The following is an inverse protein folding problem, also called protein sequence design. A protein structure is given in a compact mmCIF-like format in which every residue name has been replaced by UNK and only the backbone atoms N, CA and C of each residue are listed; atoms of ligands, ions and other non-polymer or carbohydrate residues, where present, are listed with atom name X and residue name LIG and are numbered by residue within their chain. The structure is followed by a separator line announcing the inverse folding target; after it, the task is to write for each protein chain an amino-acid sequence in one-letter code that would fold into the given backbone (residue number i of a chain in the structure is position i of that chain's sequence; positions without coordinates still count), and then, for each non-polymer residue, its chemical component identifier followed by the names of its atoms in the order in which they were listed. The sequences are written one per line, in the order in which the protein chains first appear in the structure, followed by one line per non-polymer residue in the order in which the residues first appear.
data_IF_896819191879
#
_entry.id   IF_896819191879
#
_cell.length_a   1.000
_cell.length_b   1.000
_cell.length_c   1.000
_cell.angle_alpha   90.00
_cell.angle_beta   90.00
_cell.angle_gamma   90.00
#
_symmetry.space_group_name_H-M   'P 1'
#
loop_
_entity.id
_entity.type
_entity.pdbx_description
1 polymer ?
#
# COMPACT_ATOMS: atom_id res chain seq x y z
N UNK A 1 12.97 -3.41 -9.75
CA UNK A 1 12.59 -4.36 -8.48
C UNK A 1 11.51 -5.22 -9.26
N UNK A 2 11.57 -6.32 -8.58
CA UNK A 2 10.19 -7.30 -9.58
C UNK A 2 9.17 -7.23 -8.24
N UNK A 3 8.25 -7.96 -8.75
CA UNK A 3 6.93 -8.00 -8.37
C UNK A 3 7.25 -9.13 -6.93
N UNK A 4 7.69 -9.47 -6.65
CA UNK A 4 8.61 -10.01 -5.87
C UNK A 4 9.01 -9.58 -4.37
N UNK A 5 9.68 -8.68 -5.08
CA UNK A 5 10.14 -7.66 -4.02
C UNK A 5 9.43 -6.47 -3.17
N UNK A 6 8.89 -6.03 -4.59
CA UNK A 6 7.42 -5.27 -4.08
C UNK A 6 6.50 -5.66 -3.55
N UNK A 7 6.47 -7.18 -3.33
CA UNK A 7 5.13 -7.81 -2.50
C UNK A 7 5.51 -8.02 -1.03
N UNK A 8 7.33 -8.09 -0.91
CA UNK A 8 8.16 -8.16 0.31
C UNK A 8 8.21 -6.70 1.02
N UNK A 9 8.61 -5.87 0.13
CA UNK A 9 8.38 -4.26 0.94
C UNK A 9 6.70 -3.84 1.54
N UNK A 10 6.10 -4.01 1.00
CA UNK A 10 4.53 -4.37 1.28
C UNK A 10 3.79 -4.68 2.66
N UNK A 11 4.49 -6.26 2.45
CA UNK A 11 4.04 -6.89 3.38
C UNK A 11 4.82 -6.32 5.20
N UNK A 12 6.46 -6.05 4.52
CA UNK A 12 7.45 -5.64 6.09
C UNK A 12 6.57 -4.18 6.64
N UNK A 13 5.75 -3.46 5.62
CA UNK A 13 5.15 -2.08 5.95
C UNK A 13 4.35 -2.07 6.78
N UNK A 14 2.79 -2.99 6.05
CA UNK A 14 2.21 -3.50 6.92
C UNK A 14 2.28 -3.90 8.23
N UNK A 15 2.84 -4.90 8.05
CA UNK A 15 3.79 -5.49 9.48
C UNK A 15 3.75 -4.32 10.81
N UNK A 16 4.80 -2.92 10.26
CA UNK A 16 4.94 -2.03 11.12
C UNK A 16 3.65 -1.43 11.33
N UNK A 17 2.56 -1.15 10.46
CA UNK A 17 1.36 -0.56 10.56
C UNK A 17 0.43 -1.13 11.51
N UNK A 18 0.61 -2.71 11.08
CA UNK A 18 -0.17 -3.06 12.49
C UNK A 18 0.10 -3.10 13.76
N UNK A 19 1.55 -3.20 14.04
CA UNK A 19 2.01 -2.57 15.17
C UNK A 19 1.62 -1.56 16.10
N UNK A 20 2.15 -0.27 15.20
CA UNK A 20 1.62 1.22 15.56
C UNK A 20 0.22 1.23 15.75
N UNK A 21 -0.79 0.63 14.65
CA UNK A 21 -2.14 1.09 14.45
C UNK A 21 -2.53 -0.05 14.26
N UNK A 22 -3.32 -1.25 15.47
CA UNK A 22 -4.09 -1.89 14.87
C UNK A 22 -5.15 -2.17 14.42
N UNK A 23 -5.87 -0.71 14.60
CA UNK A 23 -6.74 -0.44 14.18
C UNK A 23 -6.93 -0.28 12.46
N UNK A 24 -6.36 -0.04 11.94
CA UNK A 24 -5.50 0.20 10.68
C UNK A 24 -6.63 -0.75 9.67
N UNK A 25 -7.23 -0.60 8.93
CA UNK A 25 -7.96 -1.48 7.59
C UNK A 25 -7.83 -0.68 5.92
N UNK A 26 -7.82 -2.04 4.90
CA UNK A 26 -7.64 -1.75 3.83
C UNK A 26 -9.22 -1.67 3.33
N UNK A 27 -10.00 -0.68 2.96
CA UNK A 27 -11.37 -1.00 2.44
C UNK A 27 -11.26 -1.57 0.99
N UNK A 28 -11.87 -2.60 0.63
CA UNK A 28 -12.08 -2.77 -0.87
C UNK A 28 -13.71 -2.93 -1.21
N UNK A 29 -14.28 -2.27 -1.58
CA UNK A 29 -15.50 -1.61 -2.30
C UNK A 29 -16.53 -2.40 -0.67
N UNK A 30 -16.83 -3.08 -0.75
CA UNK A 30 -17.67 -3.89 -0.09
C UNK A 30 -16.95 -5.04 1.63
N UNK A 31 -15.59 -5.06 1.52
CA UNK A 31 -14.41 -5.65 2.26
C UNK A 31 -13.60 -4.97 2.46
N UNK A 32 -13.43 -5.26 3.86
CA UNK A 32 -12.70 -4.47 5.01
C UNK A 32 -11.79 -5.16 5.48
N UNK A 33 -10.43 -5.12 5.12
CA UNK A 33 -9.66 -5.90 5.58
C UNK A 33 -8.27 -5.79 6.55
N UNK A 34 -8.17 -6.08 7.68
CA UNK A 34 -7.39 -5.75 8.73
C UNK A 34 -5.47 -5.93 7.87
N UNK A 35 -4.67 -4.94 8.19
CA UNK A 35 -3.20 -5.68 8.11
C UNK A 35 -2.72 -6.94 7.55
N UNK A 36 -3.48 -7.76 8.77
CA UNK A 36 -2.56 -8.67 9.18
C UNK A 36 -3.43 -9.75 7.76
N UNK A 37 -4.91 -9.38 7.42
CA UNK A 37 -5.52 -10.35 6.62
C UNK A 37 -5.05 -9.97 5.33
N UNK A 38 -4.69 -8.69 4.93
CA UNK A 38 -3.87 -8.33 3.66
C UNK A 38 -2.59 -8.98 3.71
N UNK A 39 -1.58 -9.44 4.60
CA UNK A 39 -0.71 -9.82 4.63
C UNK A 39 -0.58 -11.33 3.88
N UNK A 40 -1.69 -12.09 4.36
CA UNK A 40 -1.95 -13.91 4.34
C UNK A 40 -2.27 -13.30 3.07
N UNK A 41 -2.95 -12.80 2.43
CA UNK A 41 -3.83 -13.26 1.13
C UNK A 41 -3.20 -12.49 0.15
N UNK A 42 -1.77 -11.64 0.28
CA UNK A 42 -0.93 -11.78 -0.94
C UNK A 42 -0.40 -12.24 -1.69
N UNK A 43 -0.22 -13.89 -0.54
CA UNK A 43 0.58 -14.57 -1.65
C UNK A 43 -0.09 -15.12 -2.55
N UNK A 44 -1.53 -15.46 -2.09
CA UNK A 44 -2.43 -16.23 -2.13
C UNK A 44 -3.94 -15.97 -3.18
N UNK A 45 -4.06 -14.34 -3.04
CA UNK A 45 -5.04 -13.85 -4.35
C UNK A 45 -4.46 -13.19 -4.93
N UNK A 46 -3.88 -13.79 -6.25
CA UNK A 46 -3.60 -12.88 -7.34
C UNK A 46 -4.49 -11.37 -8.02
N UNK A 47 -5.72 -11.75 -7.28
CA UNK A 47 -6.47 -10.85 -7.73
C UNK A 47 -6.61 -9.11 -6.70
N UNK A 48 -6.44 -9.68 -5.61
CA UNK A 48 -5.97 -9.23 -4.40
C UNK A 48 -5.08 -8.07 -4.71
N UNK A 49 -3.60 -9.30 -5.00
CA UNK A 49 -1.86 -8.57 -4.78
C UNK A 49 -2.63 -7.64 -6.20
N UNK A 50 -3.02 -8.07 -7.61
CA UNK A 50 -2.66 -6.82 -8.44
C UNK A 50 -3.14 -5.51 -8.44
N UNK A 51 -4.55 -5.77 -7.43
CA UNK A 51 -5.23 -4.46 -6.93
C UNK A 51 -3.87 -3.53 -6.01
N UNK A 52 -3.63 -4.78 -4.77
CA UNK A 52 -2.85 -3.40 -4.29
C UNK A 52 -1.64 -3.15 -4.37
N UNK A 53 -0.47 -3.87 -4.82
CA UNK A 53 0.41 -3.29 -5.99
C UNK A 53 -0.08 -2.52 -7.11
N UNK A 54 -1.06 -2.14 -7.63
CA UNK A 54 -1.34 -0.97 -8.90
C UNK A 54 -1.68 -0.26 -7.87
N UNK A 55 -2.67 0.03 -6.56
CA UNK A 55 -2.99 1.13 -6.30
C UNK A 55 -1.71 1.85 -5.35
N UNK A 56 -1.28 0.47 -4.22
CA UNK A 56 -0.08 1.67 -3.81
C UNK A 56 1.16 2.66 -4.60
N UNK A 57 1.51 1.48 -5.58
CA UNK A 57 2.54 2.61 -6.43
C UNK A 57 1.86 3.59 -6.70
N UNK A 58 0.56 3.68 -7.39
CA UNK A 58 -0.46 5.21 -7.64
C UNK A 58 -0.07 5.87 -6.38
N UNK A 59 -0.66 5.77 -5.64
CA UNK A 59 -0.63 6.12 -4.15
C UNK A 59 0.65 6.87 -3.70
N UNK A 60 1.96 6.06 -3.88
CA UNK A 60 3.56 6.68 -3.53
C UNK A 60 3.60 7.80 -4.51
N UNK A 61 3.23 7.60 -5.87
CA UNK A 61 3.66 9.01 -6.92
C UNK A 61 2.93 10.16 -6.28
N UNK A 62 1.65 10.19 -6.01
CA UNK A 62 1.08 10.96 -5.65
C UNK A 62 1.33 11.67 -4.36
N UNK A 63 1.69 10.90 -3.21
CA UNK A 63 2.35 11.34 -1.90
C UNK A 63 4.09 11.78 -2.44
N UNK A 64 4.61 11.50 -3.32
CA UNK A 64 5.73 12.36 -4.10
C UNK A 64 5.45 13.74 -4.90
N UNK A 65 4.67 13.80 -5.85
CA UNK A 65 3.96 14.72 -5.98
C UNK A 65 3.47 15.73 -5.01
N UNK A 66 2.71 15.43 -3.81
CA UNK A 66 1.94 16.47 -3.22
C UNK A 66 2.92 16.94 -2.34
N UNK A 67 4.38 16.22 -1.86
CA UNK A 67 5.78 16.16 -1.27
C UNK A 67 6.30 17.32 -2.01
N UNK A 68 6.49 16.99 -3.13
CA UNK A 68 7.39 18.27 -4.38
C UNK A 68 6.84 19.33 -4.30
N UNK A 69 5.60 19.44 -4.10
CA UNK A 69 4.39 20.55 -4.31
C UNK A 69 4.86 22.14 -3.33
N UNK A 70 4.85 20.81 -2.17
CA UNK A 70 5.02 21.47 -0.35
C UNK A 70 6.35 22.11 -0.11
N UNK A 71 7.43 21.57 -0.97
CA UNK A 71 8.44 21.98 -0.79
C UNK A 71 8.98 22.82 -1.96
N UNK A 72 8.85 22.90 -3.19
CA UNK A 72 9.02 23.45 -3.98
C UNK A 72 8.08 24.84 -4.74
N UNK A 73 7.03 24.13 -4.26
CA UNK A 73 6.16 25.18 -5.35
C UNK A 73 5.17 24.44 -6.28
N UNK A 74 4.64 24.64 -6.71
CA UNK A 74 4.24 24.41 -8.59
C UNK A 74 4.63 24.39 -9.37
N UNK A 75 5.32 24.04 -9.96
CA UNK A 75 6.37 24.06 -11.06
C UNK A 75 5.21 24.62 -12.44
N UNK A 76 5.69 26.32 -13.00
CA UNK A 76 5.02 26.82 -13.79
C UNK A 76 4.84 25.98 -15.00
#
# INVERSE_FOLDING_TARGET
MSEKELIAEIKKTLTKIANNNPSWKLVLGRETLSATEVIQRLGNDRKLRKFVVKHYVGLAVEMEQKARIQRFGEEK
#
